data_IF_532299830387
#
_entry.id   IF_532299830387
#
_cell.length_a   1.000
_cell.length_b   1.000
_cell.length_c   1.000
_cell.angle_alpha   90.00
_cell.angle_beta   90.00
_cell.angle_gamma   90.00
#
_symmetry.space_group_name_H-M   'P 1'
#
loop_
_entity.id
_entity.type
_entity.pdbx_description
1 polymer ?
#
# COMPACT_ATOMS: atom_id res chain seq x y z
N UNK A 1 -6.28 -4.13 31.82
CA UNK A 1 -6.62 -2.75 31.55
C UNK A 1 -7.41 -2.24 30.16
N UNK A 2 -8.67 -1.64 30.25
CA UNK A 2 -9.25 -1.31 28.52
C UNK A 2 -8.23 -0.56 27.61
N UNK A 3 -8.64 -1.27 26.57
CA UNK A 3 -8.23 -0.09 25.51
C UNK A 3 -8.92 0.29 24.69
N UNK A 4 -7.99 1.39 24.17
CA UNK A 4 -8.99 2.84 23.57
C UNK A 4 -9.23 2.34 21.80
N UNK A 5 -8.33 1.38 21.63
CA UNK A 5 -8.54 1.04 20.13
C UNK A 5 -8.44 -0.31 19.81
N UNK A 6 -8.92 -1.11 19.18
CA UNK A 6 -8.54 -2.43 18.54
C UNK A 6 -8.70 -2.30 16.82
N UNK A 7 -7.46 -2.40 16.31
CA UNK A 7 -7.01 -2.65 14.73
C UNK A 7 -7.03 -3.91 14.87
N UNK A 8 -8.29 -4.08 13.53
CA UNK A 8 -8.19 -5.17 12.97
C UNK A 8 -7.66 -5.53 11.50
N UNK A 9 -6.71 -6.23 11.53
CA UNK A 9 -5.10 -5.94 10.43
C UNK A 9 -3.74 -5.17 10.81
N UNK A 10 -2.72 -6.10 10.72
CA UNK A 10 -1.57 -5.79 11.04
C UNK A 10 -0.70 -5.64 9.33
N UNK A 11 -1.04 -5.38 8.40
CA UNK A 11 -0.87 -4.57 6.89
C UNK A 11 -0.56 -3.16 7.27
N UNK A 12 0.22 -2.55 6.36
CA UNK A 12 0.90 -1.44 6.62
C UNK A 12 -0.29 -0.16 6.95
N UNK A 13 -1.12 -0.25 6.64
CA UNK A 13 -2.69 0.51 7.07
C UNK A 13 -2.58 0.67 8.06
N UNK A 14 -2.77 -0.88 8.73
CA UNK A 14 -3.25 -1.26 10.47
C UNK A 14 -2.28 -0.21 11.09
N UNK A 15 -0.52 -0.83 10.86
CA UNK A 15 -0.12 -0.81 11.60
C UNK A 15 0.73 0.97 11.70
N UNK A 16 0.72 1.29 10.17
CA UNK A 16 0.54 3.28 10.19
C UNK A 16 -0.31 3.87 11.46
N UNK A 17 -1.93 3.62 11.00
CA UNK A 17 -2.69 3.76 11.70
C UNK A 17 -2.54 3.57 13.54
N UNK A 18 -1.89 2.54 13.92
CA UNK A 18 -1.72 2.17 15.36
C UNK A 18 -0.49 2.97 15.61
N UNK A 19 0.46 3.11 14.62
CA UNK A 19 1.47 4.07 15.21
C UNK A 19 0.71 5.48 15.36
N UNK A 20 0.49 5.86 14.44
CA UNK A 20 -0.61 7.14 15.08
C UNK A 20 -1.07 7.48 16.17
N UNK A 21 -2.04 6.64 16.36
CA UNK A 21 -2.58 6.29 17.58
C UNK A 21 -2.07 6.48 19.12
N UNK A 22 -0.55 5.83 18.86
CA UNK A 22 0.12 5.60 20.32
C UNK A 22 0.94 6.91 20.20
N UNK A 23 1.64 7.32 19.13
CA UNK A 23 2.58 8.68 19.23
C UNK A 23 1.28 9.95 19.79
N UNK A 24 -0.04 9.61 19.75
CA UNK A 24 -0.80 10.67 20.52
C UNK A 24 -1.48 10.17 21.61
N UNK A 25 -0.24 9.15 22.51
CA UNK A 25 -0.76 8.39 23.87
C UNK A 25 -2.43 7.39 23.93
N UNK A 26 -2.82 7.12 23.05
CA UNK A 26 -4.11 5.99 23.21
C UNK A 26 -3.33 4.85 23.59
N UNK A 27 -3.96 3.76 24.06
CA UNK A 27 -3.71 2.24 23.61
C UNK A 27 -4.46 1.40 22.64
N UNK A 28 -3.59 1.07 22.29
CA UNK A 28 -3.56 0.39 20.88
C UNK A 28 -3.80 -1.40 20.72
N UNK A 29 -4.19 -2.14 20.31
CA UNK A 29 -4.57 -3.57 20.36
C UNK A 29 -4.90 -3.77 18.54
N UNK A 30 -3.55 -4.56 18.69
CA UNK A 30 -3.65 -5.31 16.79
C UNK A 30 -3.89 -6.50 16.89
N UNK A 31 -4.89 -7.06 16.13
CA UNK A 31 -5.59 -8.41 16.12
C UNK A 31 -5.05 -8.25 14.24
N UNK A 32 -4.36 -9.74 14.77
CA UNK A 32 -3.80 -10.10 13.03
C UNK A 32 -3.89 -11.39 13.02
N UNK A 33 -4.50 -11.84 11.50
CA UNK A 33 -5.00 -13.61 11.41
C UNK A 33 -4.05 -14.80 11.43
N UNK A 34 -2.52 -13.67 10.50
CA UNK A 34 -1.65 -14.71 10.19
C UNK A 34 -0.30 -13.87 11.17
N UNK A 35 0.55 -13.68 10.23
CA UNK A 35 2.35 -12.95 10.61
C UNK A 35 1.84 -11.43 10.26
N UNK A 36 2.52 -10.49 11.27
CA UNK A 36 2.15 -9.03 10.77
C UNK A 36 2.73 -8.85 9.44
N UNK A 37 2.47 -7.79 8.90
CA UNK A 37 2.62 -7.28 7.51
C UNK A 37 3.32 -8.40 5.93
N UNK A 38 2.70 -9.68 6.46
CA UNK A 38 2.94 -10.71 5.21
C UNK A 38 2.05 -10.96 4.20
N UNK A 39 1.00 -10.13 3.97
CA UNK A 39 0.42 -10.14 2.93
C UNK A 39 0.71 -8.80 2.07
N UNK A 40 -0.31 -8.37 1.36
CA UNK A 40 -0.10 -7.22 0.07
C UNK A 40 0.76 -6.75 0.63
N UNK A 41 0.86 -5.86 2.09
CA UNK A 41 1.57 -4.87 1.98
C UNK A 41 3.08 -5.61 2.11
N UNK A 42 3.57 -6.50 1.91
CA UNK A 42 5.32 -7.37 2.04
C UNK A 42 5.24 -7.31 0.69
N UNK A 43 4.27 -7.94 -0.04
CA UNK A 43 3.77 -8.45 -1.20
C UNK A 43 4.92 -7.36 -2.66
N UNK A 44 3.88 -6.07 -2.40
CA UNK A 44 4.15 -4.88 -3.17
C UNK A 44 5.30 -4.68 -3.52
N UNK A 45 5.87 -3.79 -4.58
CA UNK A 45 6.98 -3.34 -5.18
C UNK A 45 7.40 -2.36 -4.43
N UNK A 46 6.76 -1.62 -3.60
CA UNK A 46 7.10 -0.72 -2.66
C UNK A 46 7.32 0.88 -3.51
N UNK A 47 6.97 0.96 -4.40
CA UNK A 47 6.92 2.36 -5.52
C UNK A 47 5.77 3.32 -4.97
N UNK A 48 6.93 4.18 -4.28
CA UNK A 48 5.80 5.77 -3.50
C UNK A 48 6.04 6.48 -4.97
N UNK A 49 4.86 6.40 -6.20
CA UNK A 49 3.88 6.81 -6.77
C UNK A 49 2.74 6.48 -7.56
N UNK A 50 2.32 7.03 -8.13
CA UNK A 50 1.30 5.99 -8.79
C UNK A 50 1.70 5.93 -10.36
N UNK A 51 1.24 4.88 -11.42
CA UNK A 51 2.34 4.56 -12.01
C UNK A 51 1.69 5.58 -13.39
N UNK A 52 1.05 5.66 -13.39
CA UNK A 52 0.23 6.50 -14.53
C UNK A 52 -0.44 7.93 -14.13
N UNK A 53 0.37 8.51 -13.14
CA UNK A 53 -0.91 9.50 -12.38
C UNK A 53 -2.30 9.89 -12.78
N UNK A 54 -1.88 10.25 -14.13
CA UNK A 54 -2.84 10.96 -14.97
C UNK A 54 -4.04 10.17 -15.26
N UNK A 55 -3.88 8.50 -15.30
CA UNK A 55 -5.28 8.02 -15.35
C UNK A 55 -6.02 7.73 -13.96
N UNK A 56 -5.77 8.02 -13.03
CA UNK A 56 -6.77 7.93 -11.79
C UNK A 56 -7.55 8.69 -11.30
N UNK A 57 -8.45 9.06 -10.40
CA UNK A 57 -9.40 10.52 -10.34
C UNK A 57 -8.55 11.19 -9.19
N UNK A 58 -9.09 12.29 -8.82
CA UNK A 58 -8.66 13.50 -7.99
C UNK A 58 -8.49 12.49 -6.68
N UNK A 59 -9.27 11.82 -6.32
CA UNK A 59 -9.32 11.09 -4.89
C UNK A 59 -8.15 10.50 -4.78
N UNK A 60 -7.75 9.51 -5.72
CA UNK A 60 -6.41 8.48 -5.36
C UNK A 60 -5.07 9.81 -6.04
N UNK A 61 -5.16 10.54 -6.51
CA UNK A 61 -4.08 11.84 -6.90
C UNK A 61 -3.89 12.43 -5.45
N UNK A 62 -5.26 13.00 -5.07
CA UNK A 62 -5.01 13.69 -3.48
C UNK A 62 -4.67 13.14 -2.59
N UNK A 63 -4.73 11.95 -2.20
CA UNK A 63 -4.39 11.28 -0.67
C UNK A 63 -2.79 10.98 -1.27
N UNK A 64 -2.66 10.25 -2.39
CA UNK A 64 -1.14 9.76 -2.46
C UNK A 64 -0.34 10.91 -2.54
N UNK A 65 -0.07 12.06 -3.16
CA UNK A 65 -0.01 13.30 -3.30
C UNK A 65 0.95 13.86 -1.83
N UNK A 66 -0.55 14.09 -0.95
CA UNK A 66 -0.26 14.40 0.63
C UNK A 66 0.56 13.88 1.23
N UNK A 67 -0.20 12.45 1.11
CA UNK A 67 1.24 11.16 1.77
C UNK A 67 2.75 11.21 1.18
N UNK A 68 2.67 11.36 0.04
CA UNK A 68 4.52 11.69 -0.51
C UNK A 68 4.97 12.96 0.59
N UNK A 69 4.41 13.94 0.33
CA UNK A 69 4.37 14.86 1.78
C UNK A 69 5.06 14.22 3.09
N UNK A 70 4.71 13.62 3.47
CA UNK A 70 4.47 12.71 4.71
C UNK A 70 6.18 11.85 4.84
N UNK A 71 6.40 11.15 3.64
CA UNK A 71 6.83 9.98 3.96
C UNK A 71 8.10 9.76 3.55
N UNK A 72 9.44 10.77 3.42
CA UNK A 72 10.53 10.59 3.93
C UNK A 72 10.88 11.22 5.02
N UNK A 73 10.11 12.14 6.05
CA UNK A 73 10.48 11.92 7.30
C UNK A 73 9.82 10.97 8.05
N UNK A 74 8.74 10.30 7.52
CA UNK A 74 8.03 9.14 8.33
C UNK A 74 9.51 8.15 8.08
N UNK A 75 9.79 8.10 6.78
CA UNK A 75 10.96 6.49 6.52
C UNK A 75 12.00 6.81 7.60
N UNK A 76 12.28 8.49 7.61
CA UNK A 76 13.57 8.49 8.36
C UNK A 76 13.46 8.00 9.73
N UNK A 77 12.51 9.23 10.39
CA UNK A 77 12.20 8.50 11.86
C UNK A 77 11.39 7.02 12.09
N UNK A 78 11.21 6.27 11.10
CA UNK A 78 10.83 4.67 11.08
C UNK A 78 12.50 4.56 11.39
N UNK A 79 13.18 4.47 10.82
CA UNK A 79 14.53 4.67 10.82
C UNK A 79 15.43 4.54 11.87
N UNK A 80 15.53 5.52 12.56
CA UNK A 80 15.84 6.26 13.52
C UNK A 80 15.41 5.31 14.86
N UNK A 81 14.11 5.54 14.87
CA UNK A 81 13.43 4.69 15.89
C UNK A 81 13.43 3.41 15.91
N UNK A 82 13.63 2.94 15.24
CA UNK A 82 13.34 1.11 14.97
C UNK A 82 14.92 0.27 14.87
N UNK A 83 16.58 0.93 14.41
CA UNK A 83 17.31 0.72 13.66
C UNK A 83 17.36 0.27 12.81
N UNK A 84 16.12 0.26 12.00
CA UNK A 84 15.93 -0.98 10.50
C UNK A 84 15.83 0.15 9.49
N UNK A 85 16.81 0.28 8.67
CA UNK A 85 16.31 1.30 7.16
C UNK A 85 14.98 0.76 6.23
N UNK A 86 14.01 1.46 6.63
CA UNK A 86 13.11 1.13 4.84
C UNK A 86 13.98 1.07 3.73
N UNK A 87 14.62 1.28 3.37
CA UNK A 87 15.57 1.83 1.99
C UNK A 87 14.64 3.01 1.16
N UNK A 88 13.91 3.89 1.97
CA UNK A 88 13.51 5.22 1.30
C UNK A 88 14.70 5.29 0.17
N UNK A 89 14.34 5.40 -0.84
CA UNK A 89 14.82 6.03 -2.21
C UNK A 89 14.24 6.99 -3.34
N UNK A 90 14.80 8.13 -3.23
CA UNK A 90 14.13 8.81 -4.58
C UNK A 90 14.69 8.47 -6.19
N UNK A 91 14.42 7.27 -6.34
CA UNK A 91 15.35 7.02 -7.51
C UNK A 91 14.51 7.43 -9.20
N UNK A 92 12.98 8.23 -8.67
CA UNK A 92 12.83 8.72 -9.93
C UNK A 92 12.09 7.26 -10.35
N UNK A 93 11.08 7.56 -11.47
CA UNK A 93 9.92 7.17 -12.36
C UNK A 93 10.69 6.72 -14.12
N UNK A 94 11.13 6.50 -14.50
CA UNK A 94 11.10 6.29 -15.95
C UNK A 94 9.47 5.68 -16.98
N UNK A 95 8.91 6.15 -17.47
CA UNK A 95 7.59 5.85 -17.92
C UNK A 95 7.84 5.35 -19.73
N UNK A 96 8.20 4.25 -20.43
CA UNK A 96 8.74 4.21 -21.70
C UNK A 96 7.03 3.95 -22.22
N UNK A 97 6.94 4.54 -23.78
CA UNK A 97 5.90 4.14 -24.42
C UNK A 97 4.80 3.19 -24.52
N UNK A 98 4.11 2.59 -24.35
CA UNK A 98 3.18 4.08 -25.25
C UNK A 98 2.38 4.82 -23.88
N UNK A 99 2.81 6.20 -24.39
CA UNK A 99 1.81 6.99 -22.77
C UNK A 99 1.73 7.98 -23.80
N UNK A 100 0.10 8.93 -23.42
CA UNK A 100 0.12 10.35 -23.62
C UNK A 100 0.55 11.36 -22.87
N UNK A 101 1.65 11.97 -24.01
CA UNK A 101 2.37 13.27 -23.38
C UNK A 101 2.19 14.46 -23.36
N UNK A 102 0.95 14.65 -23.75
CA UNK A 102 0.21 15.78 -24.11
C UNK A 102 -0.90 15.84 -22.23
N UNK A 103 -1.88 14.70 -21.78
CA UNK A 103 -2.16 14.57 -21.10
C UNK A 103 -1.04 14.49 -19.61
N UNK A 104 0.05 13.57 -19.64
CA UNK A 104 0.84 13.16 -18.32
C UNK A 104 1.24 15.38 -18.15
N UNK A 105 1.43 16.33 -19.45
CA UNK A 105 2.01 17.37 -19.11
C UNK A 105 1.09 18.04 -18.49
N UNK A 106 -0.18 18.16 -19.41
CA UNK A 106 -1.58 19.00 -18.45
C UNK A 106 -1.63 18.45 -16.72
N UNK A 107 -1.48 17.13 -16.61
CA UNK A 107 -1.89 16.44 -15.30
C UNK A 107 -0.72 16.92 -14.39
N UNK A 108 0.63 17.24 -14.65
CA UNK A 108 1.96 16.83 -13.87
C UNK A 108 1.92 18.98 -13.69
N UNK A 109 1.51 19.92 -14.94
CA UNK A 109 1.01 20.95 -14.94
C UNK A 109 0.56 21.39 -13.61
N UNK A 110 -1.07 20.95 -14.04
CA UNK A 110 -2.20 20.61 -12.33
C UNK A 110 -1.87 20.43 -10.94
N UNK A 111 -1.36 19.43 -11.15
CA UNK A 111 -0.47 19.22 -9.68
C UNK A 111 0.86 19.33 -9.47
N UNK A 112 1.47 20.12 -9.30
CA UNK A 112 2.79 20.75 -9.53
C UNK A 112 3.82 19.62 -9.42
N UNK A 113 3.60 18.57 -10.27
CA UNK A 113 4.48 17.28 -9.79
C UNK A 113 5.77 17.75 -11.32
N UNK A 114 6.96 17.83 -11.13
CA UNK A 114 7.95 17.87 -12.13
C UNK A 114 7.99 16.33 -13.16
N UNK A 115 7.72 16.74 -14.23
CA UNK A 115 7.47 16.09 -15.34
C UNK A 115 8.87 16.49 -16.59
N UNK A 116 9.63 15.52 -16.65
CA UNK A 116 10.69 15.47 -17.47
C UNK A 116 10.57 14.46 -18.88
N UNK A 117 10.81 15.26 -20.03
CA UNK A 117 10.74 14.41 -21.76
C UNK A 117 12.44 14.02 -21.84
N UNK A 118 12.39 12.75 -22.25
CA UNK A 118 14.09 12.36 -22.59
C UNK A 118 13.88 11.14 -23.26
N UNK A 119 14.84 10.20 -23.96
CA UNK A 119 15.03 9.49 -24.72
C UNK A 119 15.75 8.31 -23.58
N UNK A 120 15.29 7.00 -23.94
CA UNK A 120 15.57 6.12 -23.01
C UNK A 120 16.81 5.62 -22.84
N UNK A 121 17.69 5.51 -23.53
CA UNK A 121 19.29 5.61 -23.38
C UNK A 121 19.77 6.93 -22.58
N UNK A 122 19.38 7.77 -22.45
CA UNK A 122 19.59 8.97 -21.25
C UNK A 122 19.34 8.26 -20.20
N UNK A 123 18.73 7.26 -19.78
CA UNK A 123 18.16 6.59 -19.06
C UNK A 123 18.66 4.94 -18.91
N UNK A 124 20.12 4.67 -19.48
CA UNK A 124 20.72 3.34 -19.63
C UNK A 124 19.96 2.26 -20.42
N UNK A 125 18.62 2.66 -20.96
CA UNK A 125 17.69 1.61 -21.18
C UNK A 125 18.21 1.08 -23.10
N UNK A 126 18.02 0.18 -23.10
CA UNK A 126 18.76 -0.26 -24.45
C UNK A 126 17.87 0.44 -25.89
N UNK A 127 17.13 1.36 -25.65
CA UNK A 127 16.24 1.38 -26.73
C UNK A 127 16.32 2.73 -26.99
N UNK A 128 16.08 4.01 -28.02
CA UNK A 128 16.03 5.54 -28.00
C UNK A 128 14.70 5.95 -28.04
N UNK A 129 13.81 5.35 -27.66
CA UNK A 129 12.39 5.63 -27.96
C UNK A 129 12.25 6.97 -26.97
N UNK A 130 11.42 7.58 -26.89
CA UNK A 130 10.77 8.83 -25.80
C UNK A 130 10.69 8.34 -24.52
N UNK A 131 10.70 8.55 -23.67
CA UNK A 131 10.64 8.41 -22.35
C UNK A 131 9.90 9.40 -21.27
N UNK A 132 9.44 9.72 -20.45
CA UNK A 132 8.51 10.60 -19.64
C UNK A 132 9.43 10.08 -18.14
N UNK A 133 9.91 11.12 -17.34
CA UNK A 133 10.28 10.79 -16.34
C UNK A 133 10.24 11.60 -15.23
N UNK A 134 9.82 11.24 -14.32
CA UNK A 134 8.97 11.72 -12.81
C UNK A 134 10.09 11.61 -11.64
N UNK A 135 10.92 12.97 -11.48
CA UNK A 135 12.54 12.50 -10.65
C UNK A 135 12.02 12.25 -9.35
N UNK A 136 10.37 13.31 -8.89
CA UNK A 136 10.31 13.24 -7.37
C UNK A 136 9.43 11.71 -7.08
N UNK A 137 9.45 10.75 -8.04
CA UNK A 137 9.23 9.71 -7.61
C UNK A 137 10.21 8.52 -6.44
N UNK A 138 9.74 7.62 -5.66
CA UNK A 138 10.37 6.98 -4.73
C UNK A 138 10.23 5.28 -4.55
N UNK A 139 10.94 5.00 -4.04
CA UNK A 139 10.73 3.74 -3.75
C UNK A 139 10.58 3.33 -1.95
N UNK A 140 10.77 2.59 -1.67
CA UNK A 140 10.72 1.52 -0.33
C UNK A 140 11.12 0.22 -0.24
N UNK A 141 11.57 -0.50 0.59
CA UNK A 141 12.02 -2.30 0.32
C UNK A 141 11.12 -2.27 1.52
N UNK A 142 9.72 -2.64 1.09
CA UNK A 142 8.25 -3.13 1.63
C UNK A 142 8.94 -4.37 2.99
N UNK A 143 9.26 -5.59 2.60
CA UNK A 143 9.68 -6.31 3.98
C UNK A 143 10.42 -5.36 4.86
N UNK A 144 11.61 -4.01 4.69
CA UNK A 144 11.95 -3.96 5.73
C UNK A 144 10.88 -2.73 6.22
N UNK A 145 10.49 -1.93 5.24
CA UNK A 145 9.33 -1.05 5.80
C UNK A 145 8.66 -1.59 6.88
N UNK A 146 7.99 -3.06 6.40
CA UNK A 146 6.86 -3.45 7.50
C UNK A 146 8.15 -3.30 8.99
N UNK A 147 8.70 -4.26 8.90
CA UNK A 147 9.68 -4.90 9.93
C UNK A 147 10.07 -3.48 10.93
N UNK A 148 10.23 -2.20 10.65
CA UNK A 148 10.62 -0.99 10.59
C UNK A 148 9.31 -0.39 11.83
N UNK A 149 8.18 -0.54 10.88
CA UNK A 149 7.14 0.03 11.33
C UNK A 149 6.73 -0.80 12.66
N UNK A 150 6.58 -2.52 12.62
CA UNK A 150 6.06 -3.42 13.51
C UNK A 150 6.69 -2.89 14.96
N UNK A 151 8.19 -3.06 14.49
CA UNK A 151 9.19 -2.57 15.99
C UNK A 151 8.77 -1.06 16.57
N UNK A 152 8.48 -0.29 15.58
CA UNK A 152 8.13 1.45 15.94
C UNK A 152 6.71 1.37 17.04
N UNK A 153 5.95 0.14 16.22
CA UNK A 153 4.28 0.28 17.20
C UNK A 153 4.85 -0.75 18.54
N UNK A 154 5.56 -1.61 18.13
CA UNK A 154 5.94 -2.44 19.65
C UNK A 154 6.52 -0.79 20.68
N UNK A 155 7.86 -0.37 19.95
CA UNK A 155 8.37 0.23 21.36
C UNK A 155 7.32 1.52 21.49
N UNK A 156 6.38 1.93 21.07
CA UNK A 156 5.19 3.10 21.53
C UNK A 156 4.29 2.28 22.10
N UNK A 157 4.28 0.65 22.55
CA UNK A 157 3.62 0.05 23.36
C UNK A 157 2.48 -0.60 23.03
N UNK A 158 2.54 -0.36 21.45
CA UNK A 158 1.40 -1.29 20.81
C UNK A 158 1.43 -2.65 21.29
N UNK A 159 0.16 -3.63 21.22
CA UNK A 159 0.40 -4.64 21.54
C UNK A 159 -0.38 -5.60 20.20
N UNK A 160 0.37 -6.42 19.58
CA UNK A 160 0.43 -7.24 18.23
C UNK A 160 0.05 -8.52 18.95
N UNK A 161 -1.42 -8.75 18.24
CA UNK A 161 -1.84 -10.62 18.94
C UNK A 161 -1.66 -10.74 16.96
N UNK A 162 -1.03 -11.98 16.80
CA UNK A 162 -1.12 -12.67 15.66
C UNK A 162 -1.51 -13.81 15.93
N UNK A 163 -1.73 -14.46 15.39
CA UNK A 163 -2.54 -15.49 14.55
C UNK A 163 -4.10 -15.28 15.18
N UNK A 164 -4.42 -14.20 14.93
CA UNK A 164 -5.50 -14.03 15.69
C UNK A 164 -6.90 -13.27 15.20
N UNK A 165 -7.34 -14.11 14.28
CA UNK A 165 -8.19 -14.07 12.91
C UNK A 165 -9.29 -13.15 13.41
N UNK A 166 -9.65 -12.24 13.50
CA UNK A 166 -11.36 -11.63 13.64
C UNK A 166 -12.30 -12.53 12.64
N UNK A 167 -12.86 -12.93 13.96
CA UNK A 167 -14.32 -14.07 13.43
C UNK A 167 -15.78 -13.40 13.50
N UNK A 168 -15.91 -12.34 14.40
CA UNK A 168 -17.14 -11.65 14.72
C UNK A 168 -16.54 -10.60 15.45
N UNK A 169 -17.75 -9.15 14.59
CA UNK A 169 -17.81 -7.95 15.30
C UNK A 169 -19.17 -7.98 15.80
N UNK A 170 -18.79 -8.21 17.49
CA UNK A 170 -20.70 -8.21 17.92
C UNK A 170 -20.89 -6.86 18.15
N UNK A 171 -21.96 -6.51 17.81
CA UNK A 171 -22.69 -5.07 18.27
C UNK A 171 -24.04 -5.35 19.02
N UNK A 172 -24.25 -4.31 19.91
CA UNK A 172 -25.51 -4.01 20.33
C UNK A 172 -26.14 -2.62 20.38
N UNK A 173 -26.93 -2.52 19.53
CA UNK A 173 -27.66 -1.31 19.41
C UNK A 173 -26.73 -0.69 18.36
N UNK A 174 -26.75 0.37 18.57
CA UNK A 174 -25.40 1.59 17.84
C UNK A 174 -23.87 1.35 17.54
N UNK A 175 -23.19 0.38 19.20
CA UNK A 175 -22.17 0.20 19.28
C UNK A 175 -22.07 -0.83 19.19
N UNK A 176 -20.64 -1.12 18.58
CA UNK A 176 -19.76 -2.38 18.48
C UNK A 176 -19.18 -2.57 20.14
N UNK A 177 -18.97 -3.99 20.75
CA UNK A 177 -19.09 -4.30 22.13
C UNK A 177 -17.81 -4.86 22.65
N UNK A 178 -17.94 -6.03 21.28
CA UNK A 178 -16.58 -6.99 21.16
C UNK A 178 -16.51 -6.94 20.02
N UNK A 179 -14.74 -7.89 19.85
CA UNK A 179 -14.20 -8.29 18.64
C UNK A 179 -14.57 -9.76 18.80
N UNK A 180 -14.56 -11.29 18.64
CA UNK A 180 -14.34 -12.19 19.18
C UNK A 180 -13.64 -12.74 17.82
N UNK A 181 -12.27 -13.05 18.42
CA UNK A 181 -10.75 -13.62 17.87
C UNK A 181 -10.80 -15.00 17.82
N UNK A 182 -10.08 -16.05 16.88
CA UNK A 182 -9.63 -17.26 17.35
C UNK A 182 -8.84 -17.64 18.50
N UNK A 183 -8.13 -16.36 19.25
CA UNK A 183 -7.54 -16.56 20.44
C UNK A 183 -8.11 -15.55 21.59
N UNK A 184 -9.51 -15.18 21.05
CA UNK A 184 -10.33 -14.53 22.56
C UNK A 184 -10.99 -13.67 21.97
N UNK A 185 -11.62 -12.88 23.20
CA UNK A 185 -12.45 -11.99 23.29
C UNK A 185 -11.84 -10.48 23.34
N UNK A 186 -12.35 -9.76 22.82
CA UNK A 186 -11.43 -7.99 23.02
C UNK A 186 -12.03 -6.92 22.89
N UNK A 187 -12.33 -6.21 24.14
CA UNK A 187 -13.47 -5.13 24.41
C UNK A 187 -12.04 -3.61 23.54
N UNK A 188 -12.56 -2.75 22.93
CA UNK A 188 -12.26 -1.14 23.44
C UNK A 188 -13.36 -0.34 23.21
N UNK A 189 -12.72 1.20 23.27
CA UNK A 189 -14.20 2.21 23.31
C UNK A 189 -14.07 2.32 21.56
N UNK A 190 -13.23 1.77 20.87
CA UNK A 190 -13.08 2.16 19.41
C UNK A 190 -12.77 1.22 18.58
N UNK A 191 -12.94 0.67 17.29
CA UNK A 191 -12.67 -0.59 16.61
C UNK A 191 -12.52 0.05 15.20
N UNK A 192 -11.15 -0.23 14.36
CA UNK A 192 -10.98 0.11 13.56
C UNK A 192 -10.24 -1.24 12.34
N UNK A 193 -11.26 -1.33 10.91
CA UNK A 193 -10.94 -2.40 10.50
C UNK A 193 -10.10 -1.72 9.21
N UNK A 194 -8.91 -2.67 9.18
CA UNK A 194 -7.80 -2.35 8.26
C UNK A 194 -7.03 -3.80 7.58
N UNK A 195 -7.82 -4.72 7.56
CA UNK A 195 -8.24 -5.98 7.38
C UNK A 195 -7.76 -6.17 5.39
N UNK A 196 -7.90 -5.07 4.59
CA UNK A 196 -6.98 -5.27 3.12
C UNK A 196 -8.42 -5.71 2.31
N UNK A 197 -8.05 -6.89 1.76
CA UNK A 197 -8.88 -7.62 0.80
C UNK A 197 -9.78 -8.86 1.70
N UNK A 198 -9.61 -8.91 2.75
CA UNK A 198 -10.56 -9.25 3.66
C UNK A 198 -11.77 -8.37 4.40
N UNK A 199 -11.54 -7.07 4.24
CA UNK A 199 -12.34 -6.01 4.88
C UNK A 199 -14.38 -6.45 4.92
N UNK A 200 -14.72 -6.86 4.07
CA UNK A 200 -15.87 -7.79 3.58
C UNK A 200 -16.18 -8.69 4.66
N UNK A 201 -15.21 -9.62 4.43
CA UNK A 201 -15.18 -11.19 5.75
C UNK A 201 -15.40 -10.82 6.76
N UNK A 202 -14.19 -9.87 7.29
CA UNK A 202 -14.20 -9.11 8.61
C UNK A 202 -15.23 -8.76 9.23
N UNK A 203 -16.16 -7.58 8.45
CA UNK A 203 -17.27 -6.78 8.67
C UNK A 203 -18.28 -7.50 8.76
N UNK A 204 -18.46 -8.74 7.44
CA UNK A 204 -19.87 -9.73 8.03
C UNK A 204 -20.89 -8.81 7.45
N UNK A 205 -21.79 -9.35 8.44
CA UNK A 205 -23.23 -7.83 8.09
C UNK A 205 -22.74 -6.62 8.41
N UNK A 206 -22.41 -6.22 8.51
CA UNK A 206 -21.72 -4.59 9.02
C UNK A 206 -20.67 -4.26 7.88
N UNK A 207 -20.84 -4.98 6.67
CA UNK A 207 -20.01 -4.55 5.45
C UNK A 207 -20.75 -3.72 4.78
N UNK A 208 -22.25 -3.83 4.50
CA UNK A 208 -23.40 -2.59 3.93
C UNK A 208 -22.81 -2.87 2.41
N UNK A 209 -23.09 -2.00 1.62
CA UNK A 209 -22.37 -2.27 0.28
C UNK A 209 -21.05 -2.31 0.08
N UNK A 210 -19.55 -1.91 0.94
CA UNK A 210 -18.62 -1.70 1.06
C UNK A 210 -18.25 -2.68 -0.47
N UNK A 211 -17.89 -2.20 -1.54
CA UNK A 211 -17.26 -3.32 -2.60
C UNK A 211 -15.59 -3.43 -2.35
N UNK A 212 -14.89 -4.10 -1.65
CA UNK A 212 -13.18 -4.71 -1.03
C UNK A 212 -13.44 -5.87 -2.22
N UNK A 213 -12.50 -6.22 -2.99
CA UNK A 213 -12.40 -7.47 -3.73
C UNK A 213 -10.99 -7.72 -3.92
N UNK A 214 -10.35 -8.97 -3.70
CA UNK A 214 -8.80 -9.43 -3.92
C UNK A 214 -8.78 -9.35 -5.20
N UNK A 215 -7.28 -8.69 -5.31
CA UNK A 215 -6.97 -9.14 -7.06
C UNK A 215 -5.90 -9.09 -6.98
N UNK A 216 -5.60 -10.20 -7.30
CA UNK A 216 -3.81 -11.13 -7.55
C UNK A 216 -2.87 -10.18 -8.12
N UNK A 217 -1.84 -10.27 -7.51
CA UNK A 217 -0.49 -9.78 -8.28
C UNK A 217 0.65 -10.71 -8.04
N UNK A 218 0.99 -11.02 -9.15
CA UNK A 218 2.34 -11.95 -9.53
C UNK A 218 3.74 -10.93 -9.38
N UNK A 219 4.34 -11.34 -8.87
CA UNK A 219 6.26 -10.50 -8.71
C UNK A 219 7.55 -11.66 -9.24
N UNK A 220 8.30 -11.35 -9.97
CA UNK A 220 9.28 -12.05 -10.06
C UNK A 220 10.42 -11.18 -9.40
N UNK A 221 11.67 -12.00 -8.76
CA UNK A 221 13.14 -11.56 -8.09
C UNK A 221 13.70 -12.10 -9.04
N UNK A 222 14.94 -10.82 -9.41
CA UNK A 222 16.33 -11.22 -10.13
C UNK A 222 17.37 -10.91 -8.93
N UNK A 223 18.99 -11.81 -8.95
CA UNK A 223 19.57 -10.86 -8.14
C UNK A 223 20.68 -10.73 -9.35
N UNK A 224 21.46 -9.45 -9.41
CA UNK A 224 22.63 -8.76 -10.52
C UNK A 224 23.60 -8.85 -9.04
N UNK A 225 25.25 -8.37 -9.82
CA UNK A 225 26.05 -8.21 -8.70
C UNK A 225 26.26 -7.22 -8.07
N UNK A 226 25.23 -6.01 -9.16
CA UNK A 226 24.93 -4.83 -8.86
C UNK A 226 23.60 -4.01 -9.61
N UNK A 227 22.92 -3.12 -8.73
CA UNK A 227 21.73 -2.38 -9.37
C UNK A 227 22.00 -2.09 -10.60
N UNK A 228 21.31 -3.12 -11.97
CA UNK A 228 21.38 -3.00 -13.26
C UNK A 228 20.83 -1.71 -13.80
N UNK A 229 20.24 -1.05 -13.37
CA UNK A 229 19.25 0.23 -13.54
C UNK A 229 19.13 1.32 -12.34
N UNK A 230 19.57 2.81 -12.84
CA UNK A 230 19.10 3.27 -11.84
C UNK A 230 17.44 4.03 -10.64
N UNK A 231 16.56 3.71 -12.14
CA UNK A 231 15.81 4.29 -11.98
C UNK A 231 14.35 3.38 -11.81
N UNK A 232 13.34 3.27 -11.26
CA UNK A 232 12.17 2.50 -12.03
C UNK A 232 11.77 2.65 -13.08
N UNK A 233 11.68 1.97 -13.35
CA UNK A 233 10.85 1.98 -15.03
C UNK A 233 9.88 1.07 -15.08
N UNK A 234 8.92 1.79 -15.95
CA UNK A 234 7.43 1.41 -16.38
C UNK A 234 7.08 1.26 -17.70
N UNK A 235 6.28 0.24 -18.41
CA UNK A 235 5.79 0.14 -19.27
C UNK A 235 4.38 -0.49 -19.09
N UNK A 236 3.19 0.74 -19.45
CA UNK A 236 2.00 0.49 -19.28
C UNK A 236 1.88 -0.55 -18.03
N UNK A 237 1.44 -1.74 -17.38
CA UNK A 237 1.40 -2.22 -16.26
C UNK A 237 2.50 -2.92 -15.78
N UNK A 238 3.73 -3.13 -16.16
CA UNK A 238 5.04 -3.79 -16.19
C UNK A 238 5.79 -2.72 -15.23
N UNK A 239 6.64 -2.99 -14.38
CA UNK A 239 7.58 -2.33 -13.28
C UNK A 239 8.57 -3.08 -13.45
N UNK A 240 9.63 -2.46 -13.10
CA UNK A 240 11.18 -3.00 -12.82
C UNK A 240 11.72 -1.86 -12.23
N UNK A 241 11.88 -2.54 -10.43
CA UNK A 241 12.39 -1.83 -9.85
C UNK A 241 13.71 -2.29 -9.01
N UNK A 242 14.55 -1.53 -8.95
CA UNK A 242 15.78 -1.56 -9.06
C UNK A 242 16.01 -1.54 -7.55
N UNK A 243 16.76 -2.37 -6.81
CA UNK A 243 17.69 -2.28 -5.26
C UNK A 243 18.85 -2.13 -4.99
N UNK A 244 19.37 -1.54 -4.44
CA UNK A 244 20.89 -0.94 -3.47
C UNK A 244 21.26 -2.37 -3.87
N UNK A 245 21.40 -3.48 -3.42
CA UNK A 245 21.39 -4.46 -3.30
C UNK A 245 22.31 -5.44 -4.72
N UNK A 246 21.48 -5.19 -5.87
CA UNK A 246 21.56 -5.92 -7.21
C UNK A 246 20.60 -6.23 -7.04
N UNK A 247 19.14 -6.48 -5.97
CA UNK A 247 18.31 -7.23 -6.42
C UNK A 247 17.25 -6.05 -7.65
N UNK A 248 16.29 -6.95 -8.72
CA UNK A 248 15.27 -6.43 -9.26
C UNK A 248 14.29 -6.92 -9.42
N UNK A 249 13.02 -6.34 -8.88
CA UNK A 249 11.81 -6.84 -8.60
C UNK A 249 11.35 -6.76 -10.18
N UNK A 250 10.65 -7.66 -10.70
CA UNK A 250 9.46 -7.43 -11.90
C UNK A 250 8.02 -7.31 -11.64
N UNK A 251 7.27 -6.90 -11.88
CA UNK A 251 5.56 -7.35 -11.47
C UNK A 251 4.85 -5.84 -12.54
N UNK A 252 3.50 -6.27 -12.40
CA UNK A 252 2.95 -7.39 -11.74
C UNK A 252 1.53 -8.05 -12.49
N UNK A 253 1.20 -9.08 -12.66
CA UNK A 253 -0.06 -9.53 -12.60
C UNK A 253 -1.03 -8.71 -12.42
N UNK A 254 -2.44 -8.35 -12.70
CA UNK A 254 -3.59 -8.18 -12.31
C UNK A 254 -4.59 -9.35 -12.43
N UNK A 255 -4.81 -10.16 -11.41
CA UNK A 255 -5.54 -11.31 -12.00
C UNK A 255 -6.82 -11.27 -11.12
N UNK A 256 -8.31 -11.59 -11.80
CA UNK A 256 -9.37 -11.78 -10.70
C UNK A 256 -9.14 -12.98 -10.53
N UNK A 257 -8.85 -13.40 -9.03
CA UNK A 257 -8.26 -15.12 -8.58
C UNK A 257 -9.15 -15.41 -7.24
N UNK A 258 -9.62 -14.33 -6.54
CA UNK A 258 -10.76 -14.68 -5.60
C UNK A 258 -9.41 -14.68 -4.51
N UNK A 259 -9.73 -15.20 -3.59
CA UNK A 259 -8.74 -15.48 -2.23
C UNK A 259 -7.57 -16.18 -2.24
N UNK A 260 -7.11 -16.87 -3.98
CA UNK A 260 -6.16 -17.97 -4.26
C UNK A 260 -4.92 -17.09 -4.11
N UNK A 261 -3.88 -17.27 -3.91
CA UNK A 261 -2.17 -17.00 -3.70
C UNK A 261 -1.62 -17.77 -4.63
N UNK A 262 -1.64 -18.64 -4.91
CA UNK A 262 -0.57 -19.16 -5.75
C UNK A 262 -0.29 -18.84 -7.27
N UNK A 263 1.14 -18.62 -7.48
CA UNK A 263 2.05 -18.37 -8.32
C UNK A 263 1.89 -19.38 -9.54
N UNK A 264 1.43 -18.94 -10.88
CA UNK A 264 1.32 -19.50 -11.84
C UNK A 264 2.55 -19.70 -13.06
N UNK A 265 2.90 -20.21 -13.95
CA UNK A 265 3.49 -20.68 -15.25
C UNK A 265 3.51 -19.46 -15.59
N UNK A 266 2.32 -19.15 -16.38
CA UNK A 266 2.43 -18.23 -17.79
C UNK A 266 1.80 -16.73 -16.90
N UNK A 267 2.14 -16.83 -15.81
CA UNK A 267 2.09 -14.95 -15.17
C UNK A 267 3.69 -14.92 -15.00
N UNK A 268 4.71 -16.11 -14.38
CA UNK A 268 5.69 -16.06 -14.96
C UNK A 268 6.55 -16.08 -16.21
N UNK A 269 5.81 -16.79 -16.87
CA UNK A 269 6.23 -16.35 -18.46
C UNK A 269 6.41 -15.68 -19.15
N UNK A 270 5.47 -15.07 -18.81
CA UNK A 270 4.86 -13.68 -19.45
C UNK A 270 5.44 -12.45 -19.16
N UNK A 271 5.40 -12.18 -17.40
CA UNK A 271 6.22 -11.03 -16.92
C UNK A 271 7.71 -10.72 -17.27
N UNK A 272 8.10 -12.63 -17.33
CA UNK A 272 10.04 -12.45 -17.57
C UNK A 272 10.21 -12.30 -18.84
N UNK A 273 9.05 -12.27 -19.91
CA UNK A 273 9.47 -12.05 -21.61
C UNK A 273 9.32 -10.58 -21.72
N UNK A 274 8.18 -9.90 -20.61
CA UNK A 274 7.97 -8.70 -21.02
C UNK A 274 9.01 -7.29 -20.82
N UNK A 275 9.65 -8.34 -19.41
CA UNK A 275 10.86 -7.60 -18.56
C UNK A 275 11.98 -7.65 -19.40
N UNK A 276 12.37 -8.81 -20.57
CA UNK A 276 13.58 -9.03 -21.13
C UNK A 276 13.56 -7.80 -22.39
N UNK A 277 12.42 -7.63 -22.77
CA UNK A 277 11.97 -6.54 -23.88
C UNK A 277 12.51 -5.11 -23.44
N UNK A 278 12.37 -4.89 -21.89
CA UNK A 278 12.95 -3.55 -21.16
C UNK A 278 14.15 -3.93 -20.87
N UNK A 279 14.80 -5.05 -20.15
CA UNK A 279 15.97 -5.08 -20.21
C UNK A 279 16.88 -6.13 -20.67
N UNK A 280 16.97 -6.23 -21.55
CA UNK A 280 17.97 -7.73 -22.28
C UNK A 280 18.48 -8.55 -21.20
N UNK A 281 19.55 -8.02 -20.30
CA UNK A 281 20.30 -8.67 -19.52
C UNK A 281 19.73 -9.35 -18.62
N UNK A 282 18.33 -9.63 -18.38
CA UNK A 282 17.80 -10.52 -17.79
C UNK A 282 17.78 -11.91 -18.54
N UNK A 283 18.14 -12.04 -20.19
CA UNK A 283 17.95 -13.28 -20.84
C UNK A 283 18.86 -14.41 -20.30
N UNK A 284 18.75 -15.47 -20.31
CA UNK A 284 19.64 -16.79 -19.13
C UNK A 284 19.42 -16.40 -17.93
N UNK A 285 19.01 -15.26 -17.24
CA UNK A 285 18.97 -15.10 -15.52
C UNK A 285 18.09 -16.23 -14.86
N UNK A 286 18.59 -16.69 -13.75
CA UNK A 286 17.56 -17.34 -13.10
C UNK A 286 16.34 -16.78 -12.31
N UNK A 287 15.23 -16.52 -12.29
CA UNK A 287 14.28 -15.96 -11.23
C UNK A 287 14.25 -16.63 -10.31
N UNK A 288 15.10 -16.31 -8.97
CA UNK A 288 15.17 -16.63 -7.38
C UNK A 288 14.44 -16.83 -7.25
N UNK A 289 12.75 -16.09 -6.90
CA UNK A 289 11.97 -15.50 -6.08
C UNK A 289 10.64 -15.47 -7.26
N UNK A 290 9.71 -15.87 -7.13
CA UNK A 290 8.08 -15.80 -7.36
C UNK A 290 6.75 -15.83 -6.47
N UNK A 291 6.21 -14.69 -6.36
CA UNK A 291 5.31 -15.18 -4.89
C UNK A 291 3.50 -14.24 -5.51
N UNK A 292 2.98 -14.34 -4.73
CA UNK A 292 1.45 -13.45 -5.07
C UNK A 292 1.70 -12.48 -3.59
N UNK A 293 0.62 -11.64 -3.96
CA UNK A 293 -0.04 -10.82 -2.90
C UNK A 293 -1.78 -10.70 -3.40
N UNK A 294 -2.55 -10.31 -2.50
CA UNK A 294 -3.96 -9.81 -2.51
C UNK A 294 -4.25 -8.53 -2.57
N UNK A 295 -4.38 -7.56 -3.60
CA UNK A 295 -4.58 -6.22 -3.23
C UNK A 295 -5.95 -6.21 -2.75
N UNK A 296 -6.36 -4.90 -1.84
CA UNK A 296 -7.32 -4.59 -1.43
C UNK A 296 -8.28 -3.78 -3.01
N UNK A 297 -8.70 -3.86 -4.10
CA UNK A 297 -9.13 -3.67 -4.91
C UNK A 297 -10.68 -2.94 -4.53
N UNK A 298 -10.65 -1.57 -4.60
CA UNK A 298 -12.11 -0.82 -4.41
C UNK A 298 -12.46 0.33 -5.60
N UNK A 299 -13.77 0.06 -6.10
CA UNK A 299 -13.72 1.11 -6.63
C UNK A 299 -13.16 2.27 -6.85
N UNK A 300 -13.26 2.66 -8.18
CA UNK A 300 -12.05 3.50 -8.89
C UNK A 300 -10.58 4.10 -7.79
N UNK A 301 -10.33 2.78 -7.43
CA UNK A 301 -9.16 2.46 -6.61
C UNK A 301 -9.36 3.66 -5.26
N UNK A 302 -10.76 4.13 -5.05
CA UNK A 302 -10.85 5.07 -3.95
C UNK A 302 -10.57 4.41 -2.89
N UNK A 303 -10.35 4.70 -1.44
CA UNK A 303 -9.95 3.84 -0.29
C UNK A 303 -11.50 4.07 0.37
N UNK A 304 -11.86 3.69 1.45
CA UNK A 304 -13.27 3.92 2.52
C UNK A 304 -12.25 3.98 3.56
N UNK A 305 -11.84 5.73 4.20
CA UNK A 305 -11.41 6.14 5.24
C UNK A 305 -12.52 6.85 6.50
N UNK A 306 -13.30 5.88 7.22
CA UNK A 306 -14.57 6.37 7.63
C UNK A 306 -14.96 6.22 8.66
N UNK A 307 -15.52 6.72 9.63
CA UNK A 307 -16.85 5.96 10.20
C UNK A 307 -18.18 5.14 9.90
N UNK A 308 -17.97 4.18 10.30
CA UNK A 308 -19.40 3.45 10.10
C UNK A 308 -20.26 3.95 10.18
N UNK A 309 -21.24 4.05 9.19
CA UNK A 309 -23.00 5.24 9.51
C UNK A 309 -23.67 4.41 10.14
N UNK A 310 -23.57 3.21 10.76
CA UNK A 310 -24.69 3.13 11.70
C UNK A 310 -24.23 2.59 13.43
N UNK A 311 -22.54 2.35 13.33
CA UNK A 311 -22.08 1.97 14.11
C UNK A 311 -21.13 2.89 14.51
N UNK A 312 -21.46 4.15 15.61
CA UNK A 312 -20.88 5.13 16.07
C UNK A 312 -19.34 4.54 16.22
N UNK A 313 -18.89 3.55 16.93
CA UNK A 313 -17.35 3.29 17.12
C UNK A 313 -16.84 2.35 16.74
N UNK A 314 -17.20 2.40 15.44
CA UNK A 314 -16.61 1.01 14.14
C UNK A 314 -16.00 2.42 13.12
N UNK A 315 -14.73 2.16 12.42
CA UNK A 315 -14.47 2.75 11.79
C UNK A 315 -13.53 2.22 10.58
N UNK A 316 -13.25 1.96 9.27
CA UNK A 316 -12.53 1.47 7.93
C UNK A 316 -11.73 2.49 7.84
N UNK A 317 -10.33 1.54 7.32
CA UNK A 317 -9.41 2.25 7.17
C UNK A 317 -8.57 0.99 5.95
N UNK A 318 -9.61 0.86 4.58
CA UNK A 318 -9.50 -0.16 3.29
C UNK A 318 -9.88 0.30 2.00
N UNK A 319 -9.08 -0.77 1.24
CA UNK A 319 -9.49 -0.51 -0.04
C UNK A 319 -9.00 -0.07 -0.75
N UNK A 320 -7.24 0.57 -0.57
CA UNK A 320 -5.73 1.02 -1.11
C UNK A 320 -5.41 0.80 -2.23
N UNK A 321 -5.79 -0.64 -2.76
CA UNK A 321 -5.73 -1.04 -4.11
C UNK A 321 -4.13 -1.20 -4.45
N UNK A 322 -3.65 -0.86 -4.97
CA UNK A 322 -2.23 -1.34 -5.83
C UNK A 322 -1.47 0.04 -4.69
N UNK A 323 -2.38 1.20 -3.95
CA UNK A 323 -0.90 2.52 -3.46
C UNK A 323 -1.24 2.53 -1.80
N UNK A 324 -1.51 1.14 -1.23
CA UNK A 324 -1.52 1.36 -0.21
C UNK A 324 0.03 1.54 1.21
N UNK A 325 0.68 1.06 0.21
CA UNK A 325 2.42 1.56 0.85
C UNK A 325 2.49 3.40 0.21
N UNK A 326 2.23 3.92 -0.52
CA UNK A 326 2.45 5.00 -1.09
C UNK A 326 1.17 5.89 -0.09
N UNK A 327 0.22 5.56 0.04
CA UNK A 327 -0.80 6.27 0.91
C UNK A 327 -0.87 6.06 2.36
N UNK A 328 0.26 5.50 3.22
CA UNK A 328 0.07 5.11 4.26
C UNK A 328 0.06 5.89 5.26
N UNK A 329 1.24 6.94 5.52
CA UNK A 329 1.11 7.65 6.30
C UNK A 329 -0.29 8.88 6.26
N UNK A 330 -0.28 8.99 5.20
CA UNK A 330 -1.93 9.86 4.93
C UNK A 330 -2.95 9.49 5.07
N UNK A 331 -3.02 8.07 4.64
CA UNK A 331 -4.75 7.83 5.10
C UNK A 331 -4.45 7.25 6.85
N UNK A 332 -3.37 7.18 7.74
CA UNK A 332 -3.53 7.02 9.14
C UNK A 332 -3.77 8.66 9.67
N UNK A 333 -3.28 9.70 8.99
CA UNK A 333 -3.59 10.79 9.27
C UNK A 333 -4.74 11.26 9.28
N UNK A 334 -5.27 11.41 8.23
CA UNK A 334 -6.66 11.16 7.43
C UNK A 334 -7.80 10.45 8.61
N UNK A 335 -7.57 9.40 8.97
CA UNK A 335 -8.11 8.61 9.76
C UNK A 335 -8.19 9.25 11.23
N UNK A 336 -7.05 9.68 11.80
CA UNK A 336 -6.62 10.12 12.72
C UNK A 336 -7.78 11.38 13.25
N UNK A 337 -7.34 12.75 12.41
CA UNK A 337 -8.61 13.49 12.37
C UNK A 337 -9.97 13.20 12.10
N UNK A 338 -10.43 12.24 11.82
CA UNK A 338 -11.72 11.49 11.71
C UNK A 338 -12.19 10.77 12.92
N UNK A 339 -11.14 10.68 13.55
CA UNK A 339 -11.70 9.45 15.16
C UNK A 339 -11.77 11.04 15.93
N UNK A 340 -10.63 12.18 15.94
CA UNK A 340 -11.06 13.33 16.86
C UNK A 340 -11.29 14.30 16.82
N UNK A 341 -11.72 14.64 15.80
CA UNK A 341 -12.71 15.56 14.92
C UNK A 341 -11.32 16.80 14.21
N UNK A 342 -10.16 16.72 14.42
CA UNK A 342 -9.08 17.38 13.71
C UNK A 342 -9.33 18.22 12.76
N UNK A 343 -8.55 19.16 11.93
CA UNK A 343 -8.79 19.70 10.27
C UNK A 343 -7.90 18.73 9.81
N UNK A 344 -8.86 18.25 8.85
CA UNK A 344 -8.60 17.68 7.46
C UNK A 344 -7.53 18.40 6.72
N UNK A 345 -6.50 17.66 5.88
CA UNK A 345 -5.66 18.41 5.38
C UNK A 345 -6.20 18.48 3.82
N UNK A 346 -7.25 18.26 3.55
CA UNK A 346 -8.08 18.71 1.88
C UNK A 346 -9.65 17.83 2.30
N UNK A 347 -10.32 18.25 1.36
CA UNK A 347 -11.80 16.85 1.43
C UNK A 347 -11.68 16.05 1.22
N UNK A 348 -12.06 15.39 3.05
CA UNK A 348 -12.25 13.66 2.55
C UNK A 348 -13.33 13.05 2.16
N UNK A 349 -14.74 13.81 2.30
CA UNK A 349 -15.86 13.35 1.77
C UNK A 349 -16.02 12.37 0.93
N UNK A 350 -14.74 12.15 -0.62
CA UNK A 350 -15.25 11.12 -1.51
C UNK A 350 -14.92 9.52 -0.43
N UNK A 351 -13.83 9.72 0.39
CA UNK A 351 -13.37 8.19 1.13
C UNK A 351 -14.80 8.21 2.31
N UNK A 352 -15.79 8.85 2.21
CA UNK A 352 -16.95 8.16 3.09
C UNK A 352 -17.75 7.38 2.49
N UNK A 353 -17.93 7.42 0.75
CA UNK A 353 -18.98 6.84 -0.42
C UNK A 353 -18.47 5.42 -0.36
N UNK A 354 -17.81 4.86 0.57
CA UNK A 354 -16.94 3.39 0.17
C UNK A 354 -18.34 2.49 0.51
N UNK A 355 -19.02 2.89 1.75
CA UNK A 355 -20.20 2.43 2.34
C UNK A 355 -21.33 1.98 1.79
N UNK A 356 -21.30 2.76 0.27
CA UNK A 356 -23.10 3.10 -0.26
C UNK A 356 -23.74 3.49 0.52
N UNK A 357 -23.59 3.97 1.32
CA UNK A 357 -24.63 4.67 1.69
C UNK A 357 -25.02 6.32 1.60
#
# INVERSE_FOLDING_TARGET
MKQDFIVIGAGIIGLATAERLLQHGATVTILERGAAGQESSWAGGGILSLLCPWDYPDEVTRLALYSATLFAAWAADLHQASGIDPEYDSSGLVICAPFNALVAQQWCAAHQVALLQGKADGYALPTTDEVLYLPQAAQVRNPRLMRALRKRVELLGGIIIEQSAAQHIRADHDRVVKVEASSGKYSADKYIVTAGAWSQEVLGPHALQLEIKPVRGQMLLFKFAAPPMQHIVVQRDLYLIPRRDGHLLVGSTLEDAGFDKKTTRAAHDDLFKRAQNILPQLRGMPVIQQWAGLRPGSPGNIPTIARHPRLKNLYLNSGHFRYGVTMAPGSAEVLHNVLTGGIQPFDVAPYNAGWGA
#
